data_IF_970167662244
#
_entry.id   IF_970167662244
#
_cell.length_a   1.000
_cell.length_b   1.000
_cell.length_c   1.000
_cell.angle_alpha   90.00
_cell.angle_beta   90.00
_cell.angle_gamma   90.00
#
_symmetry.space_group_name_H-M   'P 1'
#
loop_
_entity.id
_entity.type
_entity.pdbx_description
1 polymer ?
#
# COMPACT_ATOMS: atom_id res chain seq x y z
N UNK A 1 -12.40 4.25 -11.14
CA UNK A 1 -12.21 2.66 -9.81
C UNK A 1 -10.47 3.47 -9.77
N UNK A 2 -9.97 3.14 -8.55
CA UNK A 2 -8.77 3.29 -8.24
C UNK A 2 -8.36 2.10 -7.49
N UNK A 3 -7.05 1.86 -7.87
CA UNK A 3 -6.05 0.58 -7.96
C UNK A 3 -5.00 0.81 -7.06
N UNK A 4 -4.82 0.47 -5.72
CA UNK A 4 -3.16 0.77 -5.37
C UNK A 4 -2.64 -0.82 -5.14
N UNK A 5 -1.43 -1.25 -5.63
CA UNK A 5 -1.08 -2.20 -5.62
C UNK A 5 0.23 -2.36 -4.91
N UNK A 6 0.36 -2.73 -3.75
CA UNK A 6 1.62 -3.22 -3.02
C UNK A 6 2.50 -4.07 -3.59
N UNK A 7 3.74 -3.88 -3.93
CA UNK A 7 4.44 -4.92 -4.89
C UNK A 7 6.31 -5.35 -4.83
N UNK A 8 6.82 -6.03 -4.73
CA UNK A 8 8.34 -5.64 -4.54
C UNK A 8 8.72 -5.17 -6.34
N UNK A 9 7.91 -5.89 -7.16
CA UNK A 9 8.28 -5.62 -8.36
C UNK A 9 7.15 -4.83 -9.13
N UNK A 10 7.35 -3.22 -8.97
CA UNK A 10 6.31 -2.06 -9.25
C UNK A 10 6.35 -2.45 -10.86
N UNK A 11 7.65 -1.93 -11.70
CA UNK A 11 7.53 -2.60 -13.46
C UNK A 11 7.23 -3.04 -13.57
N UNK A 12 6.74 -4.63 -13.17
CA UNK A 12 6.14 -5.40 -13.71
C UNK A 12 5.05 -5.58 -14.00
N UNK A 13 4.55 -5.31 -13.03
CA UNK A 13 2.90 -4.37 -12.67
C UNK A 13 2.47 -4.03 -13.84
N UNK A 14 3.19 -2.69 -13.89
CA UNK A 14 2.90 -1.35 -14.42
C UNK A 14 2.72 -2.10 -16.44
N UNK A 15 4.11 -3.14 -16.80
CA UNK A 15 3.66 -3.22 -17.64
C UNK A 15 3.01 -4.47 -18.39
N UNK A 16 2.46 -5.17 -17.46
CA UNK A 16 1.43 -5.91 -17.25
C UNK A 16 0.57 -5.44 -17.82
N UNK A 17 -0.09 -4.68 -17.23
CA UNK A 17 -1.30 -3.79 -17.07
C UNK A 17 -1.66 -2.78 -18.14
N UNK A 18 -0.42 -2.36 -18.55
CA UNK A 18 -0.50 -1.85 -19.59
C UNK A 18 -0.76 -1.91 -21.41
N UNK A 19 -0.94 -3.23 -21.21
CA UNK A 19 -1.16 -4.24 -21.93
C UNK A 19 -3.04 -4.35 -22.08
N UNK A 20 -3.24 -4.75 -23.91
CA UNK A 20 -4.56 -5.15 -24.26
C UNK A 20 -5.04 -4.52 -23.60
N UNK A 21 -6.80 -5.03 -22.89
CA UNK A 21 -8.11 -4.15 -22.26
C UNK A 21 -7.38 -3.56 -21.22
N UNK A 22 -6.77 -3.88 -20.42
CA UNK A 22 -6.78 -2.49 -19.60
C UNK A 22 -5.51 -1.51 -19.22
N UNK A 23 -5.36 -1.94 -20.04
CA UNK A 23 -4.02 -0.68 -20.90
C UNK A 23 -5.03 0.27 -21.24
N UNK A 24 -5.79 -0.22 -22.22
CA UNK A 24 -7.08 0.83 -22.82
C UNK A 24 -8.25 1.68 -21.46
N UNK A 25 -8.13 1.03 -20.46
CA UNK A 25 -8.85 1.99 -19.63
C UNK A 25 -8.33 2.23 -18.79
N UNK A 26 -6.53 2.16 -18.65
CA UNK A 26 -5.78 3.38 -18.07
C UNK A 26 -5.32 4.65 -18.81
N UNK A 27 -5.65 4.35 -20.12
CA UNK A 27 -5.33 5.57 -21.55
C UNK A 27 -6.65 5.99 -21.17
N UNK A 28 -7.80 5.43 -20.77
CA UNK A 28 -9.13 6.44 -21.08
C UNK A 28 -9.40 6.86 -19.48
N UNK A 29 -8.34 6.84 -18.81
CA UNK A 29 -9.03 7.24 -17.21
C UNK A 29 -9.87 6.41 -16.33
N UNK A 30 -10.57 5.51 -16.78
CA UNK A 30 -11.71 4.55 -16.51
C UNK A 30 -11.28 3.98 -15.23
N UNK A 31 -9.97 2.95 -15.13
CA UNK A 31 -9.23 3.15 -14.57
C UNK A 31 -8.06 3.79 -13.67
N UNK A 32 -7.57 3.54 -12.69
CA UNK A 32 -6.13 4.56 -12.16
C UNK A 32 -5.19 3.32 -11.34
N UNK A 33 -4.15 3.31 -11.84
CA UNK A 33 -3.18 1.92 -11.36
C UNK A 33 -2.27 2.85 -10.29
N UNK A 34 -2.06 2.60 -9.36
CA UNK A 34 -0.72 3.35 -8.33
C UNK A 34 0.17 2.23 -7.75
N UNK A 35 1.12 2.29 -8.14
CA UNK A 35 2.17 0.59 -7.50
C UNK A 35 2.84 1.12 -6.57
N UNK A 36 3.09 0.73 -5.63
CA UNK A 36 3.53 0.78 -4.52
C UNK A 36 4.94 0.12 -3.91
N UNK A 37 5.94 0.22 -4.03
CA UNK A 37 7.29 -0.88 -3.73
C UNK A 37 6.97 -0.81 -2.14
N UNK A 38 7.08 -2.61 -1.83
CA UNK A 38 7.22 -2.42 -0.29
C UNK A 38 8.88 -2.34 -0.14
N UNK A 39 9.72 -2.22 -0.96
CA UNK A 39 10.93 -2.41 -0.21
C UNK A 39 11.35 -0.87 0.25
N UNK A 40 10.83 0.04 -0.11
CA UNK A 40 10.54 1.56 0.16
C UNK A 40 10.77 1.93 1.80
N UNK A 41 10.05 1.16 2.38
CA UNK A 41 9.19 1.00 3.68
C UNK A 41 10.05 -0.02 4.54
N UNK A 42 11.36 -0.84 3.98
CA UNK A 42 12.11 -1.47 4.68
C UNK A 42 13.35 -0.68 5.58
N UNK A 43 12.73 0.00 6.81
CA UNK A 43 13.86 0.65 7.29
C UNK A 43 15.12 -0.02 8.04
N UNK A 44 16.12 -1.13 7.00
CA UNK A 44 16.73 -1.68 7.61
C UNK A 44 18.07 -1.41 6.20
N UNK A 45 19.30 -1.48 6.85
CA UNK A 45 20.54 -1.11 5.49
C UNK A 45 20.65 -1.72 4.78
N UNK A 46 19.85 -2.83 4.14
CA UNK A 46 19.76 -3.78 2.86
C UNK A 46 18.45 -4.02 2.14
N UNK A 47 17.32 -2.93 2.52
CA UNK A 47 16.02 -3.19 2.09
C UNK A 47 15.42 -4.36 2.21
N UNK A 48 16.37 -5.23 3.27
CA UNK A 48 15.56 -6.44 3.25
C UNK A 48 13.70 -6.70 3.55
N UNK A 49 13.00 -7.52 3.28
CA UNK A 49 11.32 -7.43 3.56
C UNK A 49 11.04 -8.72 3.61
N UNK A 50 12.40 -9.85 3.53
CA UNK A 50 12.09 -10.94 3.76
C UNK A 50 12.56 -11.60 5.24
N UNK A 51 12.43 -12.51 5.78
CA UNK A 51 12.87 -13.65 6.36
C UNK A 51 13.19 -14.79 6.58
N UNK A 52 13.48 -15.65 7.43
CA UNK A 52 13.76 -17.25 7.90
C UNK A 52 12.47 -17.48 7.94
N UNK A 53 12.16 -18.73 7.49
CA UNK A 53 10.95 -19.45 8.53
C UNK A 53 11.25 -19.94 9.81
N UNK A 54 10.30 -19.84 10.40
CA UNK A 54 10.22 -20.37 11.94
C UNK A 54 10.53 -22.00 11.50
N UNK A 55 11.78 -22.61 12.34
CA UNK A 55 11.43 -24.25 12.28
C UNK A 55 12.33 -24.71 11.10
N UNK A 56 13.14 -23.67 9.97
CA UNK A 56 13.75 -23.89 9.46
C UNK A 56 13.27 -24.80 7.95
N UNK A 57 12.16 -24.23 7.64
CA UNK A 57 11.44 -24.80 6.24
C UNK A 57 11.90 -24.54 5.34
N UNK A 58 11.60 -24.78 3.82
CA UNK A 58 11.99 -24.07 2.61
C UNK A 58 10.89 -22.78 2.40
N UNK A 59 11.49 -21.99 1.59
CA UNK A 59 10.98 -20.82 1.53
C UNK A 59 11.47 -19.70 2.41
N UNK A 60 11.21 -18.32 2.17
CA UNK A 60 11.02 -17.14 2.87
C UNK A 60 9.78 -16.74 3.50
N UNK A 61 9.45 -15.78 4.52
CA UNK A 61 8.61 -15.26 5.02
C UNK A 61 8.79 -13.71 4.95
N UNK A 62 8.04 -13.15 4.61
CA UNK A 62 7.96 -11.58 4.38
C UNK A 62 7.76 -10.55 5.28
N UNK A 63 8.10 -10.24 5.82
CA UNK A 63 8.47 -8.87 7.11
C UNK A 63 6.72 -8.20 7.23
N UNK A 64 6.27 -8.46 8.44
CA UNK A 64 5.42 -7.71 8.74
C UNK A 64 5.05 -6.22 8.39
N UNK A 65 6.18 -5.44 8.65
CA UNK A 65 6.44 -4.37 8.94
C UNK A 65 6.81 -3.21 8.03
N UNK A 66 7.11 -3.74 6.91
CA UNK A 66 7.39 -3.24 5.77
C UNK A 66 6.16 -2.95 4.94
N UNK A 67 5.32 -4.17 4.67
CA UNK A 67 3.67 -4.38 4.49
C UNK A 67 2.94 -3.37 4.76
N UNK A 68 2.80 -3.65 6.36
CA UNK A 68 1.95 -2.31 7.16
C UNK A 68 2.61 -1.14 6.85
N UNK A 69 3.44 -0.55 6.80
CA UNK A 69 3.84 0.79 6.34
C UNK A 69 3.47 1.13 4.80
N UNK A 70 3.84 0.38 4.15
CA UNK A 70 3.00 0.46 3.05
C UNK A 70 1.77 0.53 2.63
N UNK A 71 1.12 -0.11 3.29
CA UNK A 71 -0.58 -0.32 3.64
C UNK A 71 -1.37 1.56 4.15
N UNK A 72 -0.49 1.61 5.22
CA UNK A 72 -0.40 2.74 5.53
C UNK A 72 -0.27 4.26 5.13
N UNK A 73 0.47 4.20 4.38
CA UNK A 73 0.90 5.39 3.27
C UNK A 73 -0.17 5.37 2.35
N UNK A 74 -0.51 4.00 1.62
CA UNK A 74 -1.71 3.97 0.84
C UNK A 74 -3.20 4.33 1.47
N UNK A 75 -3.59 4.05 2.43
CA UNK A 75 -4.22 4.65 3.24
C UNK A 75 -4.16 6.45 3.71
N UNK A 76 -3.10 6.78 3.88
CA UNK A 76 -3.05 8.44 4.10
C UNK A 76 -2.95 9.01 2.93
N UNK A 77 -2.47 8.29 1.64
CA UNK A 77 -3.05 9.06 0.87
C UNK A 77 -4.53 8.88 0.01
N UNK A 78 -4.88 8.11 0.34
CA UNK A 78 -6.45 8.31 0.21
C UNK A 78 -7.46 8.92 1.21
N UNK A 79 -6.92 9.44 2.18
CA UNK A 79 -7.80 9.92 2.78
C UNK A 79 -7.15 11.64 2.56
N UNK A 80 -5.79 12.04 2.21
CA UNK A 80 -5.95 13.19 1.78
C UNK A 80 -6.42 13.76 0.32
N UNK A 81 -6.82 12.49 -0.64
CA UNK A 81 -7.06 12.73 -2.00
C UNK A 81 -8.70 13.38 -1.51
N UNK A 82 -9.54 12.44 -0.49
CA UNK A 82 -11.07 12.75 -0.11
C UNK A 82 -11.07 14.22 0.60
N UNK A 83 -9.89 14.74 0.80
CA UNK A 83 -10.06 16.29 1.86
C UNK A 83 -9.81 17.36 0.83
N UNK A 84 -9.42 17.28 -0.25
CA UNK A 84 -9.68 17.79 -1.35
C UNK A 84 -10.90 18.56 -2.08
N UNK A 85 -11.79 17.39 -1.94
CA UNK A 85 -13.03 17.21 -2.57
C UNK A 85 -14.23 18.14 -1.35
N UNK A 86 -13.73 18.31 -0.24
CA UNK A 86 -14.64 18.91 0.78
C UNK A 86 -13.56 20.02 0.60
N UNK A 87 -14.44 21.39 -0.17
CA UNK A 87 -13.57 22.33 0.08
C UNK A 87 -13.98 23.07 1.60
N UNK A 88 -13.22 22.99 2.24
CA UNK A 88 -12.74 24.36 3.40
C UNK A 88 -11.18 24.31 3.69
N UNK A 89 -10.73 25.41 3.13
CA UNK A 89 -9.27 26.19 3.43
C UNK A 89 -8.98 26.38 5.04
N UNK A 90 -8.12 25.22 5.96
CA UNK A 90 -7.52 25.41 6.86
C UNK A 90 -6.25 25.17 6.82
N UNK A 91 -5.32 25.40 6.25
CA UNK A 91 -3.73 25.44 6.31
C UNK A 91 -3.36 25.09 7.40
N UNK A 92 -3.35 23.32 7.82
CA UNK A 92 -2.49 22.86 9.06
C UNK A 92 -0.74 22.51 8.38
N UNK A 93 0.10 22.88 8.40
CA UNK A 93 1.64 22.55 8.67
C UNK A 93 1.93 21.19 9.52
N UNK A 94 1.75 20.31 8.28
CA UNK A 94 2.04 19.05 9.39
C UNK A 94 3.61 18.57 9.08
N UNK A 95 4.37 19.64 10.09
CA UNK A 95 5.86 19.67 10.33
C UNK A 95 6.00 17.73 10.73
N UNK A 96 7.00 17.34 10.54
CA UNK A 96 7.33 15.84 10.81
C UNK A 96 7.37 15.64 12.02
N UNK A 97 6.14 14.89 12.26
CA UNK A 97 6.58 14.34 13.87
C UNK A 97 6.90 12.83 14.05
N UNK A 98 7.61 12.73 14.14
CA UNK A 98 8.65 11.39 15.23
C UNK A 98 7.75 10.74 15.58
N UNK A 99 6.61 9.58 14.79
CA UNK A 99 5.61 8.82 15.63
C UNK A 99 6.43 8.08 16.42
N UNK A 100 6.86 7.59 17.31
CA UNK A 100 6.67 6.91 18.18
C UNK A 100 5.64 5.46 17.76
N UNK A 101 6.03 4.42 18.21
CA UNK A 101 5.43 3.40 17.70
C UNK A 101 5.05 2.83 18.97
N UNK A 102 3.54 3.04 18.96
CA UNK A 102 2.88 2.95 20.00
C UNK A 102 1.94 1.62 19.75
N UNK A 103 1.66 0.38 20.34
CA UNK A 103 1.09 -0.94 19.69
C UNK A 103 -0.74 -1.03 19.40
N UNK A 104 -1.29 0.30 19.50
CA UNK A 104 -2.82 0.58 19.16
C UNK A 104 -3.25 0.76 18.01
N UNK A 105 -1.95 0.71 16.46
CA UNK A 105 -2.13 0.96 15.20
C UNK A 105 -2.60 0.01 14.11
N UNK A 106 -3.07 -1.58 14.64
CA UNK A 106 -3.57 -1.88 13.46
C UNK A 106 -5.30 -2.12 13.59
N UNK A 107 -5.84 -1.65 14.42
CA UNK A 107 -7.18 -1.80 14.36
C UNK A 107 -7.71 -0.73 13.81
N UNK A 108 -7.13 0.67 13.82
CA UNK A 108 -7.18 1.56 13.61
C UNK A 108 -7.15 1.63 11.93
N UNK A 109 -5.97 1.35 11.08
CA UNK A 109 -5.85 1.17 10.19
C UNK A 109 -7.43 0.23 9.43
N UNK A 110 -7.89 -0.71 9.89
CA UNK A 110 -8.99 -2.06 9.57
C UNK A 110 -9.85 -0.39 9.31
N UNK A 111 -10.50 0.49 10.69
CA UNK A 111 -11.91 0.99 10.35
C UNK A 111 -11.40 1.85 9.46
N UNK A 112 -10.44 2.52 9.19
CA UNK A 112 -10.12 3.64 8.00
C UNK A 112 -10.13 3.01 6.75
N UNK A 113 -9.71 1.72 6.29
CA UNK A 113 -10.34 1.44 5.07
C UNK A 113 -11.60 1.37 4.76
N UNK A 114 -12.40 0.71 5.98
CA UNK A 114 -13.93 0.63 6.00
C UNK A 114 -14.63 1.71 5.92
N UNK A 115 -13.96 2.79 6.62
CA UNK A 115 -14.77 4.34 6.41
C UNK A 115 -15.05 5.08 5.44
N UNK A 116 -13.39 4.69 4.26
CA UNK A 116 -13.14 4.90 2.47
C UNK A 116 -13.68 4.26 1.32
N UNK A 117 -14.87 3.17 2.11
CA UNK A 117 -15.72 2.48 0.79
C UNK A 117 -14.24 1.65 0.38
N UNK A 118 -13.66 1.48 1.09
CA UNK A 118 -11.83 0.44 0.20
C UNK A 118 -12.10 -0.78 0.65
N UNK A 119 -11.60 -1.37 -0.31
CA UNK A 119 -10.89 -3.25 0.23
C UNK A 119 -10.01 -3.30 0.04
N UNK A 120 -9.53 -3.84 0.61
CA UNK A 120 -8.09 -4.96 1.15
C UNK A 120 -8.41 -6.59 0.46
N UNK A 121 -7.75 -6.19 -0.50
CA UNK A 121 -7.04 -7.82 -1.01
C UNK A 121 -6.31 -7.98 -1.14
N UNK A 122 -5.52 -9.42 -0.67
CA UNK A 122 -4.09 -10.24 -0.73
C UNK A 122 -4.41 -11.11 -0.83
N UNK A 123 -3.43 -11.23 -2.31
CA UNK A 123 -3.50 -12.01 -3.21
C UNK A 123 -2.70 -13.09 -2.55
N UNK A 124 -2.77 -14.63 -2.79
CA UNK A 124 -2.17 -15.70 -1.83
C UNK A 124 -2.04 -16.72 -2.97
N UNK A 125 -0.74 -17.25 -3.35
CA UNK A 125 -1.30 -18.31 -4.30
C UNK A 125 -1.70 -19.83 -4.12
N UNK A 126 -2.63 -19.54 -2.71
CA UNK A 126 -3.59 -20.60 -2.52
C UNK A 126 -5.04 -19.98 -3.01
N UNK A 127 -5.12 -19.16 -3.60
CA UNK A 127 -6.58 -18.71 -4.47
C UNK A 127 -7.59 -18.88 -3.30
N UNK A 128 -7.52 -18.40 -2.03
CA UNK A 128 -8.92 -18.70 -1.20
C UNK A 128 -8.89 -17.24 -1.09
#
# INVERSE_FOLDING_TARGET
>A
MRFHVLTLFPQMIEQGLSESITGRALKQNIISLNTVNIRDFAHNKHNKVDDYTYGGGAGMLMQAEPVYQAVRSVVSQINKCNQVHSGDNSEKNIADENILYENTSYKNTAEEIKNHNARLIYVTPQGR
#
